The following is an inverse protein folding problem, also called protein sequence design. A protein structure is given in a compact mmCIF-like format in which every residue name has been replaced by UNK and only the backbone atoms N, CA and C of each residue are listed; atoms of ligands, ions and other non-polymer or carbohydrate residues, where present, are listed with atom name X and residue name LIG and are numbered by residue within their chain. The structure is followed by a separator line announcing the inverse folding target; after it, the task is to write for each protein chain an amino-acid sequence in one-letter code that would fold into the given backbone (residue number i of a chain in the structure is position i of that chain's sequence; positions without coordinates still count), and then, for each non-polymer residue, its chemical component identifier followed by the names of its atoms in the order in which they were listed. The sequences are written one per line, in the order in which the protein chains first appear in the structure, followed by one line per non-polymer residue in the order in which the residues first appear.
data_IF_215371280637
#
_entry.id   IF_215371280637
#
_cell.length_a   1.000
_cell.length_b   1.000
_cell.length_c   1.000
_cell.angle_alpha   90.00
_cell.angle_beta   90.00
_cell.angle_gamma   90.00
#
_symmetry.space_group_name_H-M   'P 1'
#
loop_
_entity.id
_entity.type
_entity.pdbx_description
1 polymer ?
#
# COMPACT_ATOMS: atom_id res chain seq x y z
N UNK A 1 39.98 35.62 38.62
CA UNK A 1 38.42 35.19 38.82
C UNK A 1 37.83 35.03 36.99
N UNK A 2 37.89 33.47 36.65
CA UNK A 2 37.54 33.40 35.02
C UNK A 2 36.07 33.88 34.92
N UNK A 3 36.31 34.42 33.70
CA UNK A 3 35.16 34.69 33.14
C UNK A 3 34.56 33.79 32.11
N UNK A 4 33.46 33.35 32.28
CA UNK A 4 32.83 32.04 31.44
C UNK A 4 32.35 32.40 30.45
N UNK A 5 32.73 31.83 28.85
CA UNK A 5 31.87 31.83 27.81
C UNK A 5 30.97 30.66 27.92
N UNK A 6 29.48 31.33 27.81
CA UNK A 6 28.37 30.49 27.70
C UNK A 6 28.24 30.55 25.80
N UNK A 7 28.08 29.15 25.84
CA UNK A 7 27.89 28.93 24.23
C UNK A 7 26.51 29.00 24.12
N UNK A 8 26.27 29.96 23.00
CA UNK A 8 25.45 30.10 22.35
C UNK A 8 24.70 28.83 21.65
N UNK A 9 23.14 28.69 22.26
CA UNK A 9 22.50 27.55 21.49
C UNK A 9 22.65 27.72 19.93
N UNK A 10 22.87 26.45 19.30
CA UNK A 10 22.85 26.24 17.75
C UNK A 10 21.06 26.09 17.70
N UNK A 11 20.67 27.36 16.85
CA UNK A 11 19.27 27.68 16.44
C UNK A 11 18.71 26.04 15.52
N UNK A 12 17.80 25.73 16.13
CA UNK A 12 17.06 24.51 15.58
C UNK A 12 16.55 24.86 14.10
N UNK A 13 16.86 24.63 13.21
CA UNK A 13 16.43 24.92 12.13
C UNK A 13 14.52 24.50 11.87
N UNK A 14 13.87 25.39 12.08
CA UNK A 14 12.48 24.87 11.91
C UNK A 14 12.45 24.98 10.71
N UNK A 15 11.77 23.79 10.19
CA UNK A 15 11.61 23.21 8.81
C UNK A 15 10.52 23.51 8.83
N UNK A 16 9.65 24.39 7.77
CA UNK A 16 8.58 24.84 8.03
C UNK A 16 7.83 23.50 7.77
N UNK A 17 6.93 23.07 8.26
CA UNK A 17 6.12 22.21 8.07
C UNK A 17 4.79 22.25 6.73
N UNK A 18 4.99 22.94 5.82
CA UNK A 18 4.24 23.04 4.59
C UNK A 18 4.35 21.84 4.05
N UNK A 19 3.35 20.78 4.48
CA UNK A 19 3.65 19.73 3.46
C UNK A 19 2.08 19.52 1.84
N UNK A 20 2.82 18.95 0.95
CA UNK A 20 2.08 19.31 -0.09
C UNK A 20 0.65 18.69 -0.02
N UNK A 21 -0.55 18.42 -0.06
CA UNK A 21 -1.67 17.66 0.19
C UNK A 21 -2.61 16.94 -1.18
N UNK A 22 -2.94 15.88 -1.01
CA UNK A 22 -3.97 15.55 -2.20
C UNK A 22 -5.06 15.47 -0.94
N UNK A 23 -6.27 16.03 -1.88
CA UNK A 23 -7.70 16.42 -0.88
C UNK A 23 -9.06 15.65 -1.95
N UNK A 24 -9.93 14.88 -1.32
CA UNK A 24 -10.94 14.19 -1.97
C UNK A 24 -11.92 14.30 -0.91
N UNK A 25 -13.61 14.35 -1.31
CA UNK A 25 -14.88 14.06 -0.16
C UNK A 25 -14.06 13.10 0.55
N UNK A 26 -14.93 13.19 1.77
CA UNK A 26 -14.95 12.10 2.87
C UNK A 26 -13.00 11.78 3.19
N UNK A 27 -11.71 12.13 2.56
CA UNK A 27 -10.88 11.71 3.21
C UNK A 27 -10.82 11.65 5.50
N UNK A 28 -11.32 12.83 5.62
CA UNK A 28 -11.09 12.77 7.19
C UNK A 28 -12.18 11.72 7.83
N UNK A 29 -12.77 10.81 6.89
CA UNK A 29 -14.39 9.75 7.34
C UNK A 29 -13.42 8.64 6.98
N UNK A 30 -14.40 7.47 7.81
CA UNK A 30 -13.74 6.30 7.35
C UNK A 30 -14.90 5.78 6.78
N UNK A 31 -14.61 4.83 5.31
CA UNK A 31 -15.36 4.59 4.60
C UNK A 31 -15.65 3.24 4.82
N UNK A 32 -17.01 3.08 5.15
CA UNK A 32 -17.92 2.04 5.57
C UNK A 32 -18.44 0.89 4.56
N UNK A 33 -18.23 -0.17 4.22
CA UNK A 33 -18.52 -1.28 3.22
C UNK A 33 -19.45 -1.86 4.03
N UNK A 34 -20.92 -1.76 3.63
CA UNK A 34 -21.85 -2.52 4.21
C UNK A 34 -21.64 -3.89 3.36
N UNK A 35 -22.20 -4.76 4.40
CA UNK A 35 -22.56 -6.79 3.87
C UNK A 35 -23.39 -6.83 3.14
N UNK A 36 -24.99 -5.76 3.03
CA UNK A 36 -25.89 -5.84 2.57
C UNK A 36 -25.46 -5.80 0.69
N UNK A 37 -26.56 -6.42 0.28
CA UNK A 37 -26.90 -6.73 -1.07
C UNK A 37 -26.52 -5.49 -2.24
N UNK A 38 -27.22 -4.55 -1.57
CA UNK A 38 -26.80 -3.07 -2.28
C UNK A 38 -25.64 -2.05 -1.70
N UNK A 39 -24.60 -2.87 -0.73
CA UNK A 39 -23.93 -2.23 0.12
C UNK A 39 -23.00 -1.24 -0.47
N UNK A 40 -24.04 0.21 -0.49
CA UNK A 40 -23.28 1.17 -1.47
C UNK A 40 -21.99 1.95 0.27
N UNK A 41 -21.18 2.06 -0.52
CA UNK A 41 -19.72 3.04 0.63
C UNK A 41 -20.76 3.59 1.15
N UNK A 42 -20.86 4.50 2.32
CA UNK A 42 -20.87 5.13 3.19
C UNK A 42 -19.99 5.80 4.18
N UNK A 43 -19.61 7.10 4.34
CA UNK A 43 -18.49 7.94 4.68
C UNK A 43 -19.25 7.70 6.47
N UNK A 44 -18.66 7.36 7.64
CA UNK A 44 -19.00 7.84 8.87
C UNK A 44 -18.03 8.19 9.65
N UNK A 45 -18.29 9.09 10.85
CA UNK A 45 -16.98 9.52 11.89
C UNK A 45 -16.06 8.64 11.62
N UNK A 46 -14.67 8.97 11.84
CA UNK A 46 -13.71 8.18 12.47
C UNK A 46 -13.90 7.60 13.92
N UNK A 47 -14.78 7.69 14.76
CA UNK A 47 -14.99 7.37 16.20
C UNK A 47 -16.15 6.51 16.05
N UNK A 48 -16.53 6.54 14.87
CA UNK A 48 -17.64 5.23 14.51
C UNK A 48 -17.26 3.41 14.69
N UNK A 49 -18.20 2.83 15.57
CA UNK A 49 -17.67 1.71 15.92
C UNK A 49 -16.94 0.68 14.92
N UNK A 50 -17.71 0.71 14.54
CA UNK A 50 -17.22 0.21 12.90
C UNK A 50 -15.55 0.64 11.82
N UNK A 51 -15.67 1.76 12.39
CA UNK A 51 -14.00 2.26 11.95
C UNK A 51 -12.92 1.62 12.55
N UNK A 52 -13.26 1.18 14.28
CA UNK A 52 -12.50 0.52 15.19
C UNK A 52 -12.82 -1.05 15.04
N UNK A 53 -13.82 -1.60 14.31
CA UNK A 53 -14.42 -2.94 14.50
C UNK A 53 -13.18 -3.95 13.66
N UNK A 54 -12.54 -4.82 14.92
CA UNK A 54 -12.15 -6.07 13.88
C UNK A 54 -12.58 -6.81 14.27
N UNK A 55 -12.86 -7.82 12.53
CA UNK A 55 -13.91 -8.25 11.90
C UNK A 55 -12.68 -9.70 12.07
N UNK A 56 -13.54 -10.94 12.43
CA UNK A 56 -12.24 -12.10 12.18
C UNK A 56 -12.90 -12.20 10.72
N UNK A 57 -11.71 -12.76 10.23
CA UNK A 57 -11.91 -13.77 8.46
C UNK A 57 -11.87 -15.02 8.82
N UNK A 58 -12.63 -15.73 8.45
CA UNK A 58 -12.66 -16.99 8.40
C UNK A 58 -11.08 -17.83 7.81
N UNK A 59 -10.59 -18.64 8.51
CA UNK A 59 -9.19 -19.22 8.07
C UNK A 59 -9.57 -20.18 7.26
N UNK A 60 -9.10 -20.59 5.73
CA UNK A 60 -9.93 -21.18 5.15
C UNK A 60 -9.01 -22.44 5.23
N UNK A 61 -7.41 -22.49 4.98
CA UNK A 61 -6.43 -23.76 5.21
C UNK A 61 -5.72 -23.65 4.81
N UNK A 62 -4.64 -24.59 4.97
CA UNK A 62 -3.14 -24.53 4.28
C UNK A 62 -2.62 -24.91 2.83
N UNK A 63 -2.25 -24.43 2.29
CA UNK A 63 -1.77 -24.40 1.05
C UNK A 63 0.07 -25.11 0.91
N UNK A 64 0.25 -26.27 0.15
CA UNK A 64 1.62 -26.26 0.42
C UNK A 64 1.98 -27.02 1.41
N UNK A 65 3.84 -27.21 1.62
CA UNK A 65 4.02 -27.49 2.97
C UNK A 65 4.30 -26.44 3.66
N UNK A 66 3.29 -27.44 5.00
CA UNK A 66 3.08 -26.27 6.69
C UNK A 66 4.26 -26.80 7.55
N UNK A 67 4.75 -26.23 8.22
CA UNK A 67 5.81 -26.50 9.42
C UNK A 67 4.18 -26.37 10.19
N UNK A 68 4.56 -27.39 11.76
CA UNK A 68 3.84 -28.06 12.84
C UNK A 68 3.25 -26.38 13.21
N UNK A 69 4.17 -25.22 13.19
CA UNK A 69 3.86 -24.09 13.21
C UNK A 69 2.44 -23.38 12.91
N UNK A 70 1.85 -23.02 12.86
CA UNK A 70 0.75 -22.75 12.08
C UNK A 70 0.90 -20.97 11.70
N UNK A 71 1.20 -20.50 12.17
CA UNK A 71 1.83 -19.10 12.20
C UNK A 71 2.95 -19.01 11.40
N UNK A 72 3.94 -19.79 11.00
CA UNK A 72 4.89 -20.07 10.43
C UNK A 72 4.84 -20.70 9.18
N UNK A 73 3.91 -21.30 8.60
CA UNK A 73 3.19 -21.12 7.20
C UNK A 73 2.73 -20.23 6.44
N UNK A 74 2.34 -21.02 5.09
CA UNK A 74 1.62 -20.46 4.25
C UNK A 74 0.21 -20.09 4.61
N UNK A 75 -0.51 -18.61 4.23
CA UNK A 75 -2.10 -18.45 5.43
C UNK A 75 -2.00 -17.88 4.18
N UNK A 76 -3.41 -18.41 3.94
CA UNK A 76 -5.02 -17.85 3.03
C UNK A 76 -5.73 -17.74 3.70
N UNK A 77 -6.34 -15.95 3.60
CA UNK A 77 -7.78 -15.72 4.59
C UNK A 77 -8.49 -15.48 3.12
N UNK A 78 -9.79 -15.68 3.43
CA UNK A 78 -11.25 -15.16 2.65
C UNK A 78 -11.91 -14.46 3.28
N UNK A 79 -11.94 -13.15 2.58
CA UNK A 79 -12.82 -12.03 3.51
C UNK A 79 -12.49 -10.17 2.48
N UNK A 80 -12.72 -9.75 3.04
CA UNK A 80 -12.38 -8.27 3.12
C UNK A 80 -10.86 -7.79 3.64
N UNK A 81 -10.13 -7.22 2.74
CA UNK A 81 -8.88 -7.41 2.73
C UNK A 81 -8.20 -6.08 3.85
N UNK A 82 -9.21 -5.12 4.34
CA UNK A 82 -8.87 -4.71 5.58
C UNK A 82 -9.13 -4.92 6.79
N UNK A 83 -10.06 -6.01 6.93
CA UNK A 83 -10.42 -7.27 7.88
C UNK A 83 -9.10 -7.80 8.20
N UNK A 84 -8.63 -8.52 7.07
CA UNK A 84 -7.37 -8.96 6.78
C UNK A 84 -6.15 -8.66 7.68
N UNK A 85 -6.14 -7.32 7.31
CA UNK A 85 -4.97 -6.68 7.77
C UNK A 85 -5.15 -6.19 8.80
N UNK A 86 -6.20 -5.55 9.55
CA UNK A 86 -6.52 -5.28 10.86
C UNK A 86 -6.24 -6.59 11.84
N UNK A 87 -6.45 -7.84 11.69
CA UNK A 87 -6.20 -8.92 12.32
C UNK A 87 -4.98 -9.10 12.49
N UNK A 88 -3.92 -9.20 11.15
CA UNK A 88 -2.59 -9.20 11.17
C UNK A 88 -1.77 -8.19 12.11
N UNK A 89 -2.57 -6.65 11.95
CA UNK A 89 -2.16 -5.69 12.86
C UNK A 89 -2.28 -5.26 14.21
N UNK A 90 -3.63 -6.17 14.48
CA UNK A 90 -3.90 -5.85 15.77
C UNK A 90 -4.45 -7.05 16.80
N UNK A 91 -4.78 -8.50 16.24
CA UNK A 91 -4.79 -9.43 17.08
C UNK A 91 -3.46 -10.07 17.39
N UNK A 92 -3.43 -9.99 19.45
CA UNK A 92 -2.23 -10.14 19.62
C UNK A 92 -1.11 -11.36 19.02
N UNK A 93 -1.81 -12.67 18.90
CA UNK A 93 -1.33 -13.30 18.02
C UNK A 93 -0.87 -13.29 16.72
N UNK A 94 -1.31 -12.41 15.77
CA UNK A 94 -0.94 -12.43 14.69
C UNK A 94 0.25 -10.93 14.50
N UNK A 95 -0.01 -10.25 15.65
CA UNK A 95 0.60 -8.94 15.74
C UNK A 95 1.83 -9.10 16.15
N UNK A 96 2.13 -10.47 16.88
CA UNK A 96 3.31 -10.41 17.57
C UNK A 96 4.54 -11.08 16.42
N UNK A 97 3.57 -11.73 15.46
CA UNK A 97 4.47 -12.59 14.03
C UNK A 97 4.34 -11.38 13.03
N UNK A 98 3.76 -10.46 12.24
CA UNK A 98 3.93 -10.27 11.60
C UNK A 98 3.90 -8.28 11.56
N UNK A 99 3.72 -8.04 12.48
CA UNK A 99 3.19 -6.51 12.83
C UNK A 99 5.15 -5.66 12.82
N UNK A 100 5.30 -5.21 11.70
CA UNK A 100 7.02 -4.30 11.59
C UNK A 100 7.75 -5.75 11.30
N UNK A 101 7.55 -6.72 10.96
CA UNK A 101 8.16 -7.96 9.86
C UNK A 101 7.82 -8.26 8.51
N UNK A 102 6.82 -7.56 7.57
CA UNK A 102 6.80 -7.98 6.41
C UNK A 102 7.54 -7.33 6.23
N UNK A 103 8.56 -8.79 5.07
CA UNK A 103 9.52 -7.67 3.76
C UNK A 103 8.98 -7.18 2.38
N UNK A 104 7.89 -7.97 2.40
CA UNK A 104 7.47 -7.65 0.85
C UNK A 104 6.13 -7.74 0.59
N UNK A 105 5.58 -6.23 0.40
CA UNK A 105 4.40 -6.63 -0.10
C UNK A 105 3.55 -6.34 -1.25
N UNK A 106 3.05 -6.94 -2.32
CA UNK A 106 2.78 -6.73 -3.88
C UNK A 106 0.93 -6.75 -3.55
N UNK A 107 0.81 -5.42 -4.13
CA UNK A 107 -1.23 -5.46 -4.13
C UNK A 107 -1.15 -5.20 -5.83
N UNK A 108 -2.63 -5.86 -6.53
CA UNK A 108 -3.01 -5.53 -7.48
C UNK A 108 -4.20 -5.09 -7.30
N UNK A 109 -4.78 -3.85 -6.74
CA UNK A 109 -5.90 -3.40 -6.75
C UNK A 109 -6.91 -3.12 -8.06
N UNK A 110 -8.31 -2.73 -7.83
CA UNK A 110 -8.85 -2.98 -8.95
C UNK A 110 -8.39 -1.49 -9.43
N UNK A 111 -8.52 -1.47 -11.26
CA UNK A 111 -7.58 -0.65 -11.48
C UNK A 111 -8.90 0.61 -11.80
N UNK A 112 -9.94 0.31 -11.86
CA UNK A 112 -11.07 1.52 -11.90
C UNK A 112 -11.17 2.59 -12.89
N UNK A 113 -11.13 1.15 -14.11
CA UNK A 113 -11.20 0.87 -15.73
C UNK A 113 -12.56 1.33 -16.29
N UNK A 114 -13.45 1.28 -15.25
CA UNK A 114 -15.11 1.30 -15.81
C UNK A 114 -15.16 -0.15 -16.73
N UNK A 115 -14.55 -1.14 -16.59
CA UNK A 115 -14.79 -2.78 -17.36
C UNK A 115 -15.44 -3.18 -16.23
N UNK A 116 -16.82 -4.02 -16.05
CA UNK A 116 -17.49 -4.38 -15.13
C UNK A 116 -16.56 -6.27 -15.11
N UNK A 117 -15.82 -6.16 -14.11
CA UNK A 117 -15.42 -7.44 -14.00
C UNK A 117 -16.71 -8.51 -12.91
N UNK A 118 -16.53 -9.72 -13.36
CA UNK A 118 -17.67 -10.09 -12.38
C UNK A 118 -17.17 -10.51 -11.12
N UNK A 119 -16.17 -9.65 -10.18
CA UNK A 119 -16.22 -10.08 -8.72
C UNK A 119 -15.96 -8.60 -7.84
N UNK A 120 -15.90 -7.54 -8.93
CA UNK A 120 -15.81 -6.34 -7.78
C UNK A 120 -16.15 -5.10 -8.71
N UNK A 121 -16.82 -4.01 -7.86
CA UNK A 121 -17.54 -2.83 -8.89
C UNK A 121 -16.14 -2.19 -9.04
N UNK A 122 -15.93 -2.09 -10.48
CA UNK A 122 -15.01 -1.19 -11.01
C UNK A 122 -15.41 0.07 -11.89
N UNK A 123 -16.36 0.55 -11.00
CA UNK A 123 -16.96 1.67 -11.53
C UNK A 123 -16.86 2.87 -9.81
N UNK A 124 -15.75 2.52 -8.89
CA UNK A 124 -15.30 3.70 -8.63
C UNK A 124 -15.69 4.47 -8.30
N UNK A 125 -15.78 5.68 -7.89
CA UNK A 125 -15.47 7.01 -7.75
C UNK A 125 -14.08 7.22 -7.14
N UNK A 126 -13.46 8.02 -7.77
CA UNK A 126 -12.34 8.74 -7.47
C UNK A 126 -11.55 8.45 -5.65
N UNK A 127 -12.83 9.58 -5.13
CA UNK A 127 -12.40 9.75 -3.81
C UNK A 127 -12.98 8.68 -2.83
N UNK A 128 -13.65 8.16 -3.18
CA UNK A 128 -14.20 6.30 -2.59
C UNK A 128 -12.51 5.61 -2.90
N UNK A 129 -12.62 5.14 -3.95
CA UNK A 129 -11.13 4.12 -4.65
C UNK A 129 -9.81 4.96 -3.52
N UNK A 130 -9.91 5.97 -3.42
CA UNK A 130 -8.66 7.03 -2.54
C UNK A 130 -8.80 6.60 -1.07
N UNK A 131 -10.03 6.14 -0.83
CA UNK A 131 -10.27 6.27 0.73
C UNK A 131 -10.68 4.42 1.08
N UNK A 132 -10.83 4.20 -0.02
CA UNK A 132 -10.51 2.45 0.01
C UNK A 132 -8.65 1.94 0.38
N UNK A 133 -7.94 2.32 -0.43
CA UNK A 133 -6.82 2.54 -0.57
C UNK A 133 -6.10 2.95 0.77
N UNK A 134 -6.45 4.01 0.98
CA UNK A 134 -5.66 4.50 2.17
C UNK A 134 -5.71 4.20 3.38
N UNK A 135 -6.67 3.28 3.87
CA UNK A 135 -7.51 2.55 5.05
C UNK A 135 -6.11 1.39 4.93
N UNK A 136 -5.85 1.19 3.53
CA UNK A 136 -5.26 -0.24 3.23
C UNK A 136 -4.05 0.30 3.46
N UNK A 137 -3.56 0.90 2.78
CA UNK A 137 -2.12 1.39 2.84
C UNK A 137 -1.62 1.95 3.81
N UNK A 138 -2.27 2.39 5.25
CA UNK A 138 -1.81 2.81 6.58
C UNK A 138 -1.47 1.03 7.14
N UNK A 139 -2.18 0.60 7.35
CA UNK A 139 -1.99 -1.00 7.47
C UNK A 139 -0.87 -1.64 7.30
N UNK A 140 -0.38 -1.84 5.86
CA UNK A 140 0.22 -2.19 5.17
C UNK A 140 1.71 -1.80 5.75
N UNK A 141 1.88 -0.73 5.60
CA UNK A 141 2.51 0.00 6.25
C UNK A 141 2.80 -0.48 7.39
N UNK A 142 2.21 -0.44 8.59
CA UNK A 142 2.62 -1.46 9.95
C UNK A 142 2.97 -2.55 9.96
N UNK A 143 2.44 -3.47 8.84
CA UNK A 143 3.29 -4.71 8.67
C UNK A 143 4.31 -4.51 8.31
N UNK A 144 4.81 -3.62 7.64
CA UNK A 144 6.36 -3.68 7.18
C UNK A 144 7.28 -3.46 7.88
N UNK A 145 8.78 -4.62 7.77
CA UNK A 145 9.95 -4.35 8.08
C UNK A 145 10.40 -2.99 7.86
N UNK A 146 11.25 -2.43 8.46
CA UNK A 146 12.38 -1.41 8.57
C UNK A 146 13.26 -1.60 7.09
N UNK A 147 13.35 -2.83 6.56
CA UNK A 147 14.01 -3.11 5.48
C UNK A 147 13.15 -3.33 3.91
N UNK A 148 11.66 -3.32 4.44
CA UNK A 148 10.63 -3.85 3.76
C UNK A 148 10.16 -3.18 2.75
N UNK A 149 9.30 -3.45 1.44
CA UNK A 149 8.92 -2.81 0.24
C UNK A 149 7.22 -3.14 0.27
N UNK A 150 6.92 -2.11 -0.27
CA UNK A 150 5.63 -2.05 -0.97
C UNK A 150 5.18 -2.26 -2.61
N UNK A 151 4.69 -2.84 -3.42
CA UNK A 151 4.76 -2.31 -4.82
C UNK A 151 3.38 -2.48 -5.14
N UNK A 152 3.25 -1.88 -6.10
CA UNK A 152 1.13 -1.54 -6.28
C UNK A 152 1.41 -1.52 -7.81
N UNK A 153 0.81 -2.34 -8.30
CA UNK A 153 0.18 -2.58 -10.00
C UNK A 153 -1.26 -1.73 -10.52
N UNK A 154 -0.70 -0.98 -10.91
CA UNK A 154 -1.76 0.02 -11.64
C UNK A 154 -2.01 0.44 -13.30
N UNK A 155 -3.15 0.50 -13.64
CA UNK A 155 -2.85 0.89 -15.07
C UNK A 155 -2.79 2.71 -15.25
N UNK A 156 -3.41 3.12 -16.09
CA UNK A 156 -3.27 4.37 -15.96
C UNK A 156 -4.38 5.79 -15.52
N UNK A 157 -5.34 4.87 -14.84
CA UNK A 157 -6.39 5.25 -14.17
C UNK A 157 -6.31 6.06 -13.03
N UNK A 158 -5.20 4.89 -11.76
CA UNK A 158 -5.17 5.77 -10.70
C UNK A 158 -3.57 5.79 -10.30
N UNK A 159 -3.20 5.45 -11.43
CA UNK A 159 -1.37 5.64 -10.97
C UNK A 159 -1.08 7.08 -10.04
N UNK A 160 -1.59 7.91 -11.13
CA UNK A 160 -1.27 9.53 -10.52
C UNK A 160 -1.75 9.33 -8.75
N UNK A 161 -2.92 8.93 -8.65
CA UNK A 161 -3.46 9.28 -7.30
C UNK A 161 -2.88 8.42 -6.17
N UNK A 162 -2.64 7.34 -6.34
CA UNK A 162 -1.73 6.43 -5.60
C UNK A 162 -0.55 6.78 -5.40
N UNK A 163 -0.15 7.33 -6.45
CA UNK A 163 1.63 7.74 -6.07
C UNK A 163 1.49 9.19 -5.01
N UNK A 164 0.47 9.72 -5.29
CA UNK A 164 0.45 11.03 -4.35
C UNK A 164 -0.05 10.70 -3.25
N UNK A 165 -0.83 9.18 -2.81
CA UNK A 165 -1.51 8.83 -1.73
C UNK A 165 -0.37 8.07 -1.23
N UNK A 166 0.65 7.49 -1.62
CA UNK A 166 1.81 6.59 -0.97
C UNK A 166 2.63 7.71 -0.72
N UNK A 167 3.03 8.62 -1.23
CA UNK A 167 3.96 9.93 -1.09
C UNK A 167 3.25 10.51 0.68
N UNK A 168 2.12 10.58 0.93
CA UNK A 168 1.49 10.70 1.87
C UNK A 168 1.86 9.82 3.15
N UNK A 169 1.25 8.42 2.79
CA UNK A 169 1.69 7.48 3.57
C UNK A 169 2.83 7.16 3.87
N UNK A 170 4.07 7.17 3.08
CA UNK A 170 4.97 6.23 3.31
C UNK A 170 6.49 7.47 3.44
N UNK A 171 5.55 8.68 2.61
CA UNK A 171 6.70 9.93 2.43
C UNK A 171 7.41 9.74 1.29
N UNK A 172 6.95 10.59 0.32
CA UNK A 172 8.01 10.61 -1.03
C UNK A 172 9.68 10.22 -1.11
N UNK A 173 10.09 10.77 0.03
CA UNK A 173 11.60 10.03 -0.05
C UNK A 173 11.40 8.82 -0.03
N UNK A 174 10.79 8.23 0.06
CA UNK A 174 10.83 6.45 0.25
C UNK A 174 10.10 5.72 -0.84
N UNK A 175 10.23 6.65 -2.08
CA UNK A 175 9.31 6.37 -3.31
C UNK A 175 11.11 5.73 -4.22
N UNK A 176 11.06 4.40 -4.36
CA UNK A 176 12.17 3.22 -5.08
C UNK A 176 11.92 3.36 -6.41
N UNK A 177 10.87 2.93 -7.24
CA UNK A 177 11.07 3.62 -8.51
C UNK A 177 9.17 3.21 -9.20
N UNK A 178 9.42 3.59 -10.14
CA UNK A 178 8.03 3.32 -11.36
C UNK A 178 8.64 2.05 -12.20
N UNK A 179 8.27 1.22 -11.99
CA UNK A 179 8.91 0.08 -13.46
C UNK A 179 6.72 -0.39 -14.23
N UNK A 180 7.69 -0.33 -15.70
CA UNK A 180 6.91 -0.29 -16.75
C UNK A 180 6.90 -1.41 -17.24
N UNK A 181 5.40 -1.75 -17.20
CA UNK A 181 5.05 -3.47 -17.39
C UNK A 181 4.78 -3.67 -19.00
N UNK A 182 5.03 -3.82 -19.89
CA UNK A 182 4.82 -4.24 -21.32
C UNK A 182 3.93 -4.75 -21.38
N UNK A 183 2.74 -4.88 -21.83
CA UNK A 183 1.55 -5.43 -21.97
C UNK A 183 1.71 -6.50 -23.36
N UNK A 184 2.02 -5.83 -23.68
CA UNK A 184 2.19 -6.67 -25.40
C UNK A 184 3.34 -6.80 -25.92
N UNK A 185 3.26 -7.75 -26.43
CA UNK A 185 4.09 -8.63 -27.28
C UNK A 185 3.82 -8.14 -29.11
N UNK A 186 3.33 -7.06 -28.88
CA UNK A 186 3.06 -6.60 -30.97
C UNK A 186 2.21 -5.10 -30.40
N UNK A 187 2.28 -4.63 -31.36
CA UNK A 187 2.02 -3.13 -31.86
C UNK A 187 0.36 -3.38 -31.99
N UNK A 188 -0.56 -2.48 -31.29
CA UNK A 188 -1.91 -2.15 -31.38
C UNK A 188 -1.95 -1.37 -32.61
N UNK A 189 -2.34 -1.46 -33.70
CA UNK A 189 -2.55 -0.51 -35.18
C UNK A 189 -3.82 -0.13 -34.96
N UNK A 190 -4.91 -0.30 -34.22
CA UNK A 190 -6.36 -0.28 -33.99
C UNK A 190 -6.49 0.97 -33.34
N UNK A 191 -5.95 1.28 -32.04
CA UNK A 191 -5.68 2.74 -31.09
C UNK A 191 -6.48 3.98 -32.79
N UNK A 192 -7.25 4.50 -31.48
CA UNK A 192 -7.84 6.12 -32.13
C UNK A 192 -7.33 7.35 -32.34
N UNK A 193 -6.21 7.22 -31.42
CA UNK A 193 -5.09 8.22 -30.93
C UNK A 193 -4.11 7.84 -30.77
N UNK A 194 -3.18 7.02 -29.23
CA UNK A 194 -2.20 6.50 -29.07
C UNK A 194 -2.42 5.42 -28.20
N UNK A 195 -1.57 4.08 -29.01
CA UNK A 195 -2.10 2.67 -28.40
C UNK A 195 -1.44 2.82 -26.61
N UNK A 196 -2.37 2.15 -25.24
CA UNK A 196 -1.75 2.14 -24.55
C UNK A 196 -1.71 0.43 -24.15
N UNK A 197 0.03 0.30 -24.14
CA UNK A 197 0.12 -0.97 -24.00
C UNK A 197 0.89 -1.14 -22.48
N UNK A 198 1.02 -0.65 -21.62
CA UNK A 198 1.63 -0.31 -20.27
C UNK A 198 0.81 -0.04 -19.33
N UNK A 199 1.16 -0.92 -18.13
CA UNK A 199 0.49 -1.33 -16.78
C UNK A 199 2.18 -0.19 -15.87
N UNK A 200 1.97 -0.12 -15.11
CA UNK A 200 3.11 0.90 -14.04
C UNK A 200 2.77 0.47 -12.55
N UNK A 201 4.33 -0.59 -12.17
CA UNK A 201 4.40 -1.02 -11.09
C UNK A 201 4.95 0.01 -9.91
N UNK A 202 4.37 0.69 -8.80
CA UNK A 202 4.76 1.93 -8.28
C UNK A 202 5.58 1.10 -6.80
N UNK A 203 6.70 1.39 -7.08
CA UNK A 203 7.61 0.89 -5.36
C UNK A 203 8.23 1.57 -4.62
N UNK A 204 7.54 1.31 -3.40
CA UNK A 204 8.17 2.25 -1.85
C UNK A 204 9.21 1.39 -0.84
N UNK A 205 9.41 1.76 -0.27
CA UNK A 205 10.23 1.36 1.02
C UNK A 205 9.42 1.59 2.22
N UNK A 206 9.51 1.40 3.18
CA UNK A 206 9.24 1.48 4.48
C UNK A 206 10.12 2.53 5.01
N UNK A 207 11.54 2.33 4.73
CA UNK A 207 12.72 2.91 5.19
C UNK A 207 13.55 2.97 4.00
N UNK A 208 14.04 4.16 2.64
CA UNK A 208 14.61 3.56 1.63
C UNK A 208 16.28 3.88 2.33
N UNK A 209 16.65 4.24 3.38
CA UNK A 209 17.78 3.86 3.91
C UNK A 209 18.40 2.55 4.22
N UNK A 210 17.52 1.79 4.71
CA UNK A 210 17.33 0.63 4.78
C UNK A 210 16.61 -0.29 4.07
N UNK A 211 16.27 -0.24 3.33
CA UNK A 211 15.43 -1.18 2.00
C UNK A 211 16.42 -2.23 1.81
N UNK A 212 16.06 -3.16 1.44
CA UNK A 212 16.85 -4.70 1.14
C UNK A 212 16.20 -5.50 0.12
N UNK A 213 16.39 -5.53 -0.95
CA UNK A 213 15.68 -5.85 -2.20
C UNK A 213 16.97 -7.12 -2.08
N UNK A 214 16.09 -8.23 -2.64
CA UNK A 214 16.89 -9.90 -3.11
C UNK A 214 17.41 -9.48 -4.78
N UNK A 215 18.89 -8.98 -4.58
CA UNK A 215 19.17 -9.11 -5.94
C UNK A 215 19.77 -10.44 -6.87
N UNK A 216 19.44 -10.17 -8.27
CA UNK A 216 19.77 -11.60 -9.21
C UNK A 216 21.71 -11.26 -9.15
N UNK A 217 21.64 -13.19 -8.86
CA UNK A 217 23.09 -12.83 -9.34
C UNK A 217 23.95 -12.21 -10.34
N UNK A 218 25.05 -11.18 -10.37
CA UNK A 218 25.43 -10.90 -11.30
C UNK A 218 26.33 -11.19 -12.24
N UNK A 219 26.21 -12.06 -13.11
CA UNK A 219 27.00 -12.71 -14.29
C UNK A 219 27.75 -12.09 -14.96
N UNK A 220 29.03 -12.34 -15.76
CA UNK A 220 30.14 -11.59 -16.70
C UNK A 220 29.17 -10.41 -17.53
N UNK A 221 28.35 -11.25 -18.65
CA UNK A 221 27.35 -10.49 -19.10
C UNK A 221 26.84 -9.32 -18.46
N UNK A 222 26.01 -9.49 -17.27
CA UNK A 222 25.81 -8.22 -16.14
C UNK A 222 26.73 -7.10 -15.86
N UNK A 223 27.99 -7.76 -15.75
CA UNK A 223 29.08 -6.74 -15.33
C UNK A 223 29.65 -6.04 -16.40
N UNK A 224 29.46 -6.30 -17.81
CA UNK A 224 30.29 -5.50 -18.67
C UNK A 224 29.62 -4.33 -19.43
N UNK A 225 28.07 -4.37 -18.84
CA UNK A 225 26.91 -3.26 -19.12
C UNK A 225 27.07 -1.71 -18.20
#
# INVERSE_FOLDING_TARGET
QGTGATPQGGKASQVSEVRLELVWPGKDKFLLIPKDADGKPVWVGRHHPAASEVRLADFTGFVGEVPEDPYAANLLFTGDSLDVLRILCEVPEFRAIYRGKVKLVYIDPPFNTGQAFEHYDDWMEHSTWLSFMRERLLLIRDLLAPDGSVWVHLDDAEQHRMRLLMDEVFGSQNFVETIVWSRADVPRTVAKFLSNDQDTIVAYARDIQRLKLSRLPRDEATNAA
#
